data_IF_846099721737
#
_entry.id   IF_846099721737
#
_cell.length_a   1.000
_cell.length_b   1.000
_cell.length_c   1.000
_cell.angle_alpha   90.00
_cell.angle_beta   90.00
_cell.angle_gamma   90.00
#
_symmetry.space_group_name_H-M   'P 1'
#
loop_
_entity.id
_entity.type
_entity.pdbx_description
1 polymer ?
#
# COMPACT_ATOMS: atom_id res chain seq x y z
N UNK A 1 7.56 2.23 24.77
CA UNK A 1 6.72 2.35 24.15
C UNK A 1 5.73 0.83 24.53
N UNK A 2 4.87 0.89 24.30
CA UNK A 2 4.02 -0.43 24.44
C UNK A 2 3.38 -1.19 23.61
N UNK A 3 3.39 -2.70 23.25
CA UNK A 3 3.33 -3.19 22.32
C UNK A 3 2.08 -2.94 21.40
N UNK A 4 1.13 -2.54 22.42
CA UNK A 4 -0.29 -2.30 21.90
C UNK A 4 0.10 -0.48 20.99
N UNK A 5 0.80 0.13 21.57
CA UNK A 5 1.40 1.31 21.09
C UNK A 5 2.08 1.37 19.55
N UNK A 6 2.99 -0.10 19.53
CA UNK A 6 3.51 -0.10 18.60
C UNK A 6 2.39 -0.72 17.01
N UNK A 7 2.11 -1.58 17.68
CA UNK A 7 1.00 -2.45 16.45
C UNK A 7 0.21 -0.80 15.99
N UNK A 8 -0.51 0.11 17.09
CA UNK A 8 -1.22 1.53 15.84
C UNK A 8 -0.59 1.78 15.33
N UNK A 9 0.28 2.02 15.72
CA UNK A 9 1.22 3.29 14.83
C UNK A 9 2.15 2.18 13.96
N UNK A 10 2.48 1.16 13.68
CA UNK A 10 2.81 0.44 12.75
C UNK A 10 1.57 0.93 11.40
N UNK A 11 0.82 0.12 11.94
CA UNK A 11 -0.81 -0.09 10.97
C UNK A 11 -1.21 1.01 10.08
N UNK A 12 -1.22 2.38 11.38
CA UNK A 12 -1.51 3.10 10.59
C UNK A 12 -0.40 4.15 9.78
N UNK A 13 1.21 4.02 10.53
CA UNK A 13 1.88 4.62 9.52
C UNK A 13 2.13 3.66 7.95
N UNK A 14 1.84 2.38 8.01
CA UNK A 14 1.48 1.86 6.98
C UNK A 14 0.14 2.07 5.83
N UNK A 15 -0.71 2.75 6.27
CA UNK A 15 -2.30 3.08 5.93
C UNK A 15 -1.59 4.06 5.09
N UNK A 16 -1.03 5.36 5.83
CA UNK A 16 -0.54 6.69 5.45
C UNK A 16 0.06 6.08 4.17
N UNK A 17 1.70 5.40 4.12
CA UNK A 17 2.16 4.95 3.00
C UNK A 17 1.97 4.09 2.19
N UNK A 18 0.58 3.81 2.06
CA UNK A 18 -0.65 3.13 0.68
C UNK A 18 -1.42 3.99 0.33
N UNK A 19 -1.63 4.86 0.82
CA UNK A 19 -2.49 5.92 0.99
C UNK A 19 -1.48 7.02 -0.28
N UNK A 20 -0.76 7.47 0.36
CA UNK A 20 0.25 8.09 -0.56
C UNK A 20 0.61 7.54 -1.94
N UNK A 21 1.30 6.38 -1.83
CA UNK A 21 1.42 6.06 -3.14
C UNK A 21 0.16 5.41 -3.84
N UNK A 22 -0.64 4.96 -3.64
CA UNK A 22 -2.04 5.27 -4.27
C UNK A 22 -1.84 6.52 -5.24
N UNK A 23 -2.24 7.80 -4.28
CA UNK A 23 -2.18 8.95 -4.99
C UNK A 23 -1.08 9.59 -5.93
N UNK A 24 0.12 8.60 -5.55
CA UNK A 24 1.42 8.83 -6.46
C UNK A 24 0.88 7.81 -8.07
N UNK A 25 0.45 6.39 -7.64
CA UNK A 25 0.11 6.22 -8.68
C UNK A 25 -0.79 6.59 -9.73
N UNK A 26 -1.96 7.43 -9.47
CA UNK A 26 -3.15 8.14 -10.02
C UNK A 26 -2.80 9.10 -10.84
N UNK A 27 -1.21 9.62 -9.81
CA UNK A 27 -0.22 10.53 -10.53
C UNK A 27 0.19 10.36 -12.06
N UNK A 28 0.92 9.37 -11.39
CA UNK A 28 1.87 8.46 -12.87
C UNK A 28 1.13 8.31 -14.06
N UNK A 29 -0.34 7.54 -13.83
CA UNK A 29 -1.19 7.23 -14.80
C UNK A 29 -1.41 8.06 -15.72
N UNK A 30 -2.15 9.05 -14.64
CA UNK A 30 -2.57 10.87 -15.57
C UNK A 30 -1.48 11.03 -16.62
N UNK A 31 -0.24 11.10 -16.09
CA UNK A 31 0.75 11.88 -16.96
C UNK A 31 1.03 10.55 -18.03
N UNK A 32 0.98 9.55 -17.94
CA UNK A 32 1.38 8.37 -18.64
C UNK A 32 -0.15 8.45 -19.92
N UNK A 33 -0.97 8.62 -19.55
CA UNK A 33 -2.06 8.72 -20.91
C UNK A 33 -2.01 10.24 -21.33
N UNK A 34 -1.49 11.26 -21.14
CA UNK A 34 -1.32 12.32 -22.12
C UNK A 34 -0.33 12.48 -22.70
N UNK A 35 0.77 11.51 -22.47
CA UNK A 35 1.96 11.30 -23.15
C UNK A 35 2.18 9.78 -23.31
N UNK A 36 1.32 8.78 -23.94
CA UNK A 36 1.60 7.47 -24.27
C UNK A 36 3.13 7.20 -24.87
N UNK A 37 3.97 6.55 -23.93
CA UNK A 37 5.20 6.13 -24.30
C UNK A 37 5.41 4.17 -23.81
N UNK A 38 6.49 3.58 -24.09
CA UNK A 38 7.19 2.56 -23.85
C UNK A 38 7.15 2.59 -22.24
N UNK A 39 8.00 3.52 -22.15
CA UNK A 39 8.69 4.05 -20.87
C UNK A 39 7.37 4.18 -19.27
N UNK A 40 6.18 5.16 -19.90
CA UNK A 40 4.99 5.58 -19.66
C UNK A 40 4.50 4.18 -19.16
N UNK A 41 4.68 3.11 -20.18
CA UNK A 41 3.91 1.32 -19.43
C UNK A 41 4.84 0.90 -18.77
N UNK A 42 6.02 0.71 -18.45
CA UNK A 42 6.72 0.34 -17.38
C UNK A 42 6.77 0.68 -16.40
N UNK A 43 6.65 2.75 -16.21
CA UNK A 43 6.41 3.43 -14.56
C UNK A 43 5.13 3.23 -14.38
N UNK A 44 3.68 2.92 -14.97
CA UNK A 44 2.99 2.70 -14.61
C UNK A 44 2.88 1.12 -13.92
N UNK A 45 2.82 0.57 -14.82
CA UNK A 45 2.73 -0.93 -14.34
C UNK A 45 3.92 -1.12 -12.79
N UNK A 46 5.15 -0.61 -12.84
CA UNK A 46 5.58 -0.83 -11.52
C UNK A 46 5.12 -0.18 -10.51
N UNK A 47 4.66 1.03 -11.10
CA UNK A 47 3.64 2.19 -9.63
C UNK A 47 2.57 1.33 -9.25
N UNK A 48 1.92 0.06 -9.92
CA UNK A 48 0.33 -0.66 -9.97
C UNK A 48 0.31 -1.69 -9.21
N UNK A 49 2.01 -2.52 -9.54
CA UNK A 49 2.42 -3.42 -8.79
C UNK A 49 2.76 -3.23 -7.12
N UNK A 50 3.48 -2.23 -6.92
CA UNK A 50 4.09 -1.71 -5.77
C UNK A 50 2.43 -1.47 -5.03
N UNK A 51 1.73 -0.67 -5.49
CA UNK A 51 0.16 -0.67 -5.02
C UNK A 51 -0.26 -1.92 -4.47
N UNK A 52 -0.25 -2.88 -5.50
CA UNK A 52 -1.16 -3.90 -4.82
C UNK A 52 -0.29 -5.05 -3.81
N UNK A 53 1.20 -5.00 -3.58
CA UNK A 53 1.95 -5.31 -2.37
C UNK A 53 1.73 -4.33 -1.47
N UNK A 54 1.29 -3.32 -1.60
CA UNK A 54 1.00 -2.22 0.05
C UNK A 54 -0.16 -2.72 0.36
N UNK A 55 -1.20 -2.92 -0.78
CA UNK A 55 -2.66 -3.36 0.06
C UNK A 55 -2.37 -4.61 0.64
N UNK A 56 -1.85 -5.69 0.12
CA UNK A 56 -2.08 -6.83 0.21
C UNK A 56 -1.05 -7.25 1.65
N UNK A 57 -0.08 -6.30 1.74
CA UNK A 57 0.82 -6.37 3.47
C UNK A 57 -0.12 -5.45 4.54
N UNK A 58 -0.86 -4.31 3.96
CA UNK A 58 -1.87 -4.02 4.88
C UNK A 58 -3.01 -4.85 5.36
N UNK A 59 -3.50 -6.11 4.46
CA UNK A 59 -4.27 -7.02 4.64
C UNK A 59 -3.48 -8.04 5.72
N UNK A 60 -2.20 -8.50 5.75
CA UNK A 60 -1.76 -8.82 5.90
C UNK A 60 -1.29 -8.56 7.59
N UNK A 61 -0.86 -7.20 7.68
CA UNK A 61 -0.39 -6.72 9.26
C UNK A 61 -1.69 -6.60 10.19
N UNK A 62 -3.37 -6.30 9.16
CA UNK A 62 -4.43 -6.08 10.29
C UNK A 62 -4.25 -8.08 10.29
N UNK A 63 -4.54 -8.71 9.55
CA UNK A 63 -4.57 -9.87 10.07
C UNK A 63 -3.78 -10.67 11.14
N UNK A 64 -2.40 -9.90 10.94
CA UNK A 64 -1.04 -10.68 12.04
C UNK A 64 -1.89 -9.99 13.52
N UNK A 65 -2.04 -8.87 13.25
CA UNK A 65 -2.22 -8.06 14.80
C UNK A 65 -3.62 -8.15 15.31
N UNK A 66 -4.67 -7.66 14.71
CA UNK A 66 -6.33 -7.53 15.05
C UNK A 66 -7.00 -8.81 14.95
N UNK A 67 -6.74 -9.63 14.09
CA UNK A 67 -7.69 -10.94 13.51
C UNK A 67 -7.69 -12.18 15.18
N UNK A 68 -8.82 -11.74 15.89
CA UNK A 68 -8.87 -12.67 17.00
C UNK A 68 -8.47 -14.12 16.44
N UNK A 69 -7.77 -15.14 17.36
CA UNK A 69 -7.21 -16.17 17.11
C UNK A 69 -8.33 -16.89 18.14
N UNK A 70 -9.16 -17.71 17.25
CA UNK A 70 -10.07 -18.49 17.67
C UNK A 70 -9.78 -19.58 18.67
N UNK A 71 -10.19 -18.85 19.56
CA UNK A 71 -9.82 -20.04 20.96
C UNK A 71 -9.97 -21.43 20.97
N UNK A 72 -9.27 -22.27 20.87
CA UNK A 72 -9.03 -23.65 20.76
C UNK A 72 -9.51 -24.11 22.42
#
# INVERSE_FOLDING_TARGET
MTSESIKWLYTFFLLIVTIGWAVFSVMVIKNAMSAPSPVSVLEVSGTSVLLGALIGWNALVIQHWFRKKTPT
#
